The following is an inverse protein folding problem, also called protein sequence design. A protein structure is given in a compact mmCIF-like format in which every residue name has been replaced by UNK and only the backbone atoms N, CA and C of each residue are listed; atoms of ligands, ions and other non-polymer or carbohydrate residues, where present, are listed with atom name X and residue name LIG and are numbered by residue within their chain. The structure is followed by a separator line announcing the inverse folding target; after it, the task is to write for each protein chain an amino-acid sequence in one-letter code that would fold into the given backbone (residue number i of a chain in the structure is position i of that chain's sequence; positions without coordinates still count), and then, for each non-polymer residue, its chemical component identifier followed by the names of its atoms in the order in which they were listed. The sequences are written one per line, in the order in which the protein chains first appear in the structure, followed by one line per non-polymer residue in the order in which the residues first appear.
data_IF_392533646681
#
_entry.id   IF_392533646681
#
_cell.length_a   1.000
_cell.length_b   1.000
_cell.length_c   1.000
_cell.angle_alpha   90.00
_cell.angle_beta   90.00
_cell.angle_gamma   90.00
#
_symmetry.space_group_name_H-M   'P 1'
#
loop_
_entity.id
_entity.type
_entity.pdbx_description
1 polymer ?
#
# COMPACT_ATOMS: atom_id res chain seq x y z
N UNK A 1 16.45 38.16 21.15
CA UNK A 1 15.59 36.60 20.87
C UNK A 1 16.16 36.48 19.15
N UNK A 2 16.48 35.18 18.89
CA UNK A 2 16.78 34.57 17.86
C UNK A 2 15.47 34.25 17.52
N UNK A 3 14.58 34.20 16.55
CA UNK A 3 13.73 33.55 15.82
C UNK A 3 14.00 32.25 15.90
N UNK A 4 13.71 30.85 16.08
CA UNK A 4 14.14 29.85 15.66
C UNK A 4 13.17 29.73 14.35
N UNK A 5 13.58 29.73 13.38
CA UNK A 5 13.35 29.48 12.14
C UNK A 5 12.49 27.87 11.89
N UNK A 6 10.85 28.02 13.10
CA UNK A 6 10.02 26.80 13.01
C UNK A 6 9.68 26.58 11.30
N UNK A 7 9.61 25.30 11.13
CA UNK A 7 9.18 24.47 10.19
C UNK A 7 8.28 23.69 10.40
N UNK A 8 6.54 24.16 10.06
CA UNK A 8 5.91 22.88 10.52
C UNK A 8 5.60 21.99 9.39
N UNK A 9 5.56 20.64 10.10
CA UNK A 9 5.52 19.31 9.38
C UNK A 9 4.30 19.52 8.23
N UNK A 10 3.16 19.83 8.15
CA UNK A 10 2.45 20.18 7.63
C UNK A 10 2.13 20.99 6.47
N UNK A 11 3.44 21.71 6.16
CA UNK A 11 3.71 22.73 5.59
C UNK A 11 4.51 21.41 3.78
N UNK A 12 5.06 20.51 4.57
CA UNK A 12 5.92 19.51 3.14
C UNK A 12 5.12 18.04 3.11
N UNK A 13 4.75 17.94 4.59
CA UNK A 13 3.65 16.42 4.40
C UNK A 13 4.78 15.42 4.44
N UNK A 14 4.41 14.41 4.97
CA UNK A 14 4.90 13.07 4.72
C UNK A 14 6.44 12.72 4.30
N UNK A 15 6.08 12.67 2.96
CA UNK A 15 6.93 12.13 1.87
C UNK A 15 8.00 13.50 1.60
N UNK A 16 7.54 14.97 1.91
CA UNK A 16 8.50 15.65 1.97
C UNK A 16 9.57 15.98 3.13
N UNK A 17 8.70 15.73 4.55
CA UNK A 17 9.73 15.18 5.44
C UNK A 17 10.77 14.23 5.54
N UNK A 18 10.02 13.08 5.10
CA UNK A 18 10.81 11.47 5.04
C UNK A 18 11.73 12.18 3.82
N UNK A 19 11.99 12.68 2.63
CA UNK A 19 12.80 13.50 1.70
C UNK A 19 14.15 14.28 2.79
N UNK A 20 13.60 14.98 3.29
CA UNK A 20 14.45 16.08 4.19
C UNK A 20 15.29 15.50 5.09
N UNK A 21 14.94 14.39 5.69
CA UNK A 21 15.24 13.58 7.10
C UNK A 21 16.51 12.68 6.26
N UNK A 22 16.10 12.26 5.40
CA UNK A 22 17.06 11.08 4.67
C UNK A 22 18.26 11.85 3.67
N UNK A 23 17.86 12.83 2.98
CA UNK A 23 18.52 13.17 1.90
C UNK A 23 20.09 13.05 2.05
N UNK A 24 20.23 13.52 3.69
CA UNK A 24 21.88 13.46 3.42
C UNK A 24 22.37 12.19 4.23
N UNK A 25 21.50 10.95 4.47
CA UNK A 25 21.92 9.65 4.86
C UNK A 25 23.34 8.99 4.05
N UNK A 26 23.63 8.53 4.26
CA UNK A 26 25.36 7.76 3.74
C UNK A 26 25.16 6.70 3.94
N UNK A 27 25.21 5.50 2.80
CA UNK A 27 25.53 4.54 3.20
C UNK A 27 26.84 3.98 3.64
N UNK A 28 27.12 3.28 4.49
CA UNK A 28 28.27 2.91 4.90
C UNK A 28 29.47 1.74 4.74
N UNK A 29 28.43 0.70 4.95
CA UNK A 29 28.78 -0.68 4.20
C UNK A 29 28.19 -0.97 2.77
N UNK A 30 29.27 -2.02 2.39
CA UNK A 30 28.92 -2.49 0.98
C UNK A 30 27.53 -3.21 0.82
N UNK A 31 27.80 -3.73 1.34
CA UNK A 31 26.01 -4.99 1.60
C UNK A 31 24.61 -4.04 1.61
N UNK A 32 24.93 -2.96 1.84
CA UNK A 32 23.77 -2.25 1.65
C UNK A 32 23.34 -1.05 0.31
N UNK A 33 23.25 -1.78 -0.14
CA UNK A 33 22.67 -1.33 -2.07
C UNK A 33 22.03 -0.01 -2.45
N UNK A 34 21.05 -0.30 -1.47
CA UNK A 34 19.94 0.51 -1.88
C UNK A 34 18.77 0.53 -0.36
N UNK A 35 19.12 2.09 0.08
CA UNK A 35 18.52 2.69 1.38
C UNK A 35 17.28 3.21 1.55
N UNK A 36 16.71 4.57 1.74
CA UNK A 36 15.43 4.79 1.77
C UNK A 36 15.56 4.84 -0.01
N UNK A 37 13.76 4.89 -0.46
CA UNK A 37 13.63 5.61 -1.16
C UNK A 37 13.18 4.60 -2.76
N UNK A 38 12.71 3.03 -1.52
CA UNK A 38 11.94 1.89 -2.62
C UNK A 38 10.91 1.53 -1.42
N UNK A 39 10.08 0.77 -1.93
CA UNK A 39 9.48 -0.17 -1.00
C UNK A 39 9.92 -0.80 0.12
N UNK A 40 11.18 -1.23 -0.28
CA UNK A 40 12.42 -1.67 0.74
C UNK A 40 13.70 -1.67 0.53
N UNK A 41 14.44 -1.54 1.49
CA UNK A 41 16.14 -1.58 1.35
C UNK A 41 16.30 -2.87 0.75
N UNK A 42 17.42 -2.76 0.01
CA UNK A 42 18.20 -4.15 -0.61
C UNK A 42 19.28 -4.21 0.11
N UNK A 43 19.49 -4.99 0.64
CA UNK A 43 21.36 -5.64 1.45
C UNK A 43 21.25 -6.85 0.32
N UNK A 44 23.15 -7.05 0.20
CA UNK A 44 23.66 -7.92 -0.53
C UNK A 44 24.56 -8.71 0.52
N UNK A 45 24.37 -9.69 1.12
CA UNK A 45 25.40 -11.01 2.14
C UNK A 45 25.01 -11.84 1.34
N UNK A 46 25.44 -12.71 -0.24
CA UNK A 46 25.75 -13.26 -1.00
C UNK A 46 25.11 -13.82 -2.14
N UNK A 47 24.65 -14.87 -2.53
CA UNK A 47 23.93 -15.50 -3.36
C UNK A 47 22.55 -14.52 -3.49
N UNK A 48 21.65 -14.15 -2.66
CA UNK A 48 20.33 -13.69 -2.53
C UNK A 48 20.93 -12.19 -2.23
N UNK A 49 19.69 -11.24 -2.79
CA UNK A 49 19.88 -10.19 -1.83
C UNK A 49 18.48 -10.44 -1.12
N UNK A 50 18.74 -9.30 0.32
CA UNK A 50 17.85 -9.56 1.45
C UNK A 50 16.97 -8.47 1.48
N UNK A 51 16.23 -7.76 0.87
CA UNK A 51 15.24 -7.05 1.54
C UNK A 51 14.40 -6.64 2.64
N UNK A 52 14.46 -5.57 2.99
CA UNK A 52 13.87 -5.36 4.42
C UNK A 52 13.02 -4.30 4.56
N UNK A 53 11.81 -4.15 5.07
CA UNK A 53 10.87 -3.40 5.00
C UNK A 53 10.35 -3.25 6.70
N UNK A 54 9.69 -2.25 7.10
CA UNK A 54 9.00 -2.00 8.23
C UNK A 54 8.05 -0.68 8.10
N UNK A 55 6.68 -1.13 8.51
CA UNK A 55 5.47 -0.31 8.51
C UNK A 55 5.61 -0.23 10.57
N UNK A 56 4.69 0.92 10.60
CA UNK A 56 4.35 1.30 11.90
C UNK A 56 3.12 1.62 11.79
N UNK A 57 1.62 1.21 12.62
CA UNK A 57 0.46 1.63 12.69
C UNK A 57 0.08 2.18 14.02
N UNK A 58 -0.55 3.09 14.28
CA UNK A 58 -0.83 3.78 15.25
C UNK A 58 -2.14 3.40 15.11
N UNK A 59 -3.18 3.26 17.10
CA UNK A 59 -4.01 3.26 16.82
C UNK A 59 -4.70 4.98 16.40
N UNK A 60 -6.22 5.04 16.14
CA UNK A 60 -6.53 6.48 15.98
C UNK A 60 -6.26 7.10 14.60
N UNK A 61 -5.17 6.63 14.02
CA UNK A 61 -4.09 6.78 13.04
C UNK A 61 -4.68 5.79 11.76
N UNK A 62 -4.25 4.68 11.56
CA UNK A 62 -4.12 3.74 10.91
C UNK A 62 -5.26 2.32 11.22
N UNK A 63 -5.87 2.80 12.46
CA UNK A 63 -7.29 1.76 12.78
C UNK A 63 -7.31 2.43 13.73
N UNK A 64 -8.68 1.81 13.71
CA UNK A 64 -9.94 2.62 14.95
C UNK A 64 -10.61 0.78 15.79
N UNK A 65 -10.09 0.56 16.45
CA UNK A 65 -10.86 -0.36 17.40
C UNK A 65 -12.30 -0.76 17.49
N UNK A 66 -12.82 0.76 17.42
CA UNK A 66 -14.48 0.75 17.48
C UNK A 66 -14.79 -0.35 16.57
N UNK A 67 -14.21 -0.07 15.37
CA UNK A 67 -14.92 -1.12 14.17
C UNK A 67 -13.44 -2.43 13.63
N UNK A 68 -12.47 -2.33 14.01
CA UNK A 68 -11.38 -3.19 13.44
C UNK A 68 -11.38 -4.59 14.51
N UNK A 69 -11.95 -5.47 14.32
CA UNK A 69 -11.25 -6.50 14.98
C UNK A 69 -9.78 -6.96 15.24
N UNK A 70 -9.58 -7.15 16.17
CA UNK A 70 -8.05 -7.28 16.77
C UNK A 70 -7.43 -8.83 15.69
N UNK A 71 -7.77 -9.61 15.36
CA UNK A 71 -7.68 -10.72 14.64
C UNK A 71 -7.30 -10.29 13.05
N UNK A 72 -8.21 -9.45 12.45
CA UNK A 72 -8.24 -8.81 11.72
C UNK A 72 -7.22 -7.66 11.17
N UNK A 73 -6.84 -6.98 12.74
CA UNK A 73 -5.31 -5.85 12.77
C UNK A 73 -4.50 -6.86 12.54
N UNK A 74 -4.44 -8.07 13.50
CA UNK A 74 -3.01 -9.09 13.55
C UNK A 74 -2.61 -9.28 11.49
N UNK A 75 -3.61 -9.48 11.19
CA UNK A 75 -3.53 -10.19 9.75
C UNK A 75 -3.04 -8.95 9.15
N UNK A 76 -3.74 -7.94 9.07
CA UNK A 76 -3.54 -6.65 7.86
C UNK A 76 -2.16 -6.12 8.42
N UNK A 77 -1.96 -6.25 9.54
CA UNK A 77 -0.45 -5.54 10.30
C UNK A 77 0.53 -6.47 9.49
N UNK A 78 0.40 -7.60 9.29
CA UNK A 78 1.62 -8.50 8.38
C UNK A 78 1.72 -8.09 6.91
N UNK A 79 0.43 -7.94 6.49
CA UNK A 79 0.24 -8.21 4.95
C UNK A 79 1.17 -7.14 4.69
N UNK A 80 0.56 -5.53 5.20
CA UNK A 80 1.09 -4.78 4.38
C UNK A 80 2.29 -5.11 4.36
N UNK A 81 3.73 -5.41 4.93
CA UNK A 81 4.52 -5.69 5.24
C UNK A 81 5.63 -6.61 3.78
N UNK A 82 4.24 -7.92 3.76
CA UNK A 82 4.11 -8.49 2.75
C UNK A 82 4.57 -7.87 1.39
N UNK A 83 3.20 -6.90 1.58
CA UNK A 83 3.27 -6.29 0.28
C UNK A 83 4.12 -5.59 -0.46
N UNK A 84 5.01 -5.10 0.62
CA UNK A 84 6.62 -4.10 -0.07
C UNK A 84 7.46 -4.96 -0.07
N UNK A 85 7.28 -6.50 0.18
CA UNK A 85 8.54 -7.05 -0.43
C UNK A 85 8.14 -8.24 -1.56
N UNK A 86 6.66 -8.32 -1.72
CA UNK A 86 5.87 -8.32 -3.52
C UNK A 86 5.67 -7.92 -4.26
N UNK A 87 6.20 -6.31 -3.59
CA UNK A 87 6.09 -5.19 -4.74
C UNK A 87 7.99 -4.79 -5.40
N UNK A 88 8.64 -5.49 -4.61
CA UNK A 88 10.06 -5.46 -5.07
C UNK A 88 10.60 -7.00 -5.97
N UNK A 89 9.26 -7.55 -6.09
CA UNK A 89 9.39 -8.82 -6.67
C UNK A 89 10.65 -9.86 -6.06
N UNK A 90 10.00 -9.89 -4.74
CA UNK A 90 10.54 -10.54 -3.57
C UNK A 90 9.57 -11.98 -2.98
N UNK A 91 10.29 -12.28 -2.37
CA UNK A 91 9.27 -13.36 -1.08
C UNK A 91 9.39 -12.97 0.55
N UNK A 92 8.42 -12.91 1.20
CA UNK A 92 9.08 -12.23 2.53
C UNK A 92 9.37 -13.72 3.41
N UNK A 93 10.30 -13.33 4.00
CA UNK A 93 10.72 -14.94 5.24
C UNK A 93 10.81 -14.90 6.65
N UNK A 94 11.25 -13.68 6.95
CA UNK A 94 10.99 -13.33 8.56
C UNK A 94 10.31 -12.09 9.13
N UNK A 95 9.78 -12.28 9.94
CA UNK A 95 9.00 -10.68 10.78
C UNK A 95 9.51 -10.80 12.47
N UNK A 96 9.50 -9.27 12.72
CA UNK A 96 9.86 -9.25 14.06
C UNK A 96 8.85 -8.15 14.07
N UNK A 97 7.75 -8.78 15.72
CA UNK A 97 6.67 -7.73 15.89
C UNK A 97 7.07 -7.03 17.36
N UNK A 98 7.22 -5.57 17.64
CA UNK A 98 7.26 -4.51 18.10
C UNK A 98 5.67 -4.29 18.55
N UNK A 99 5.11 -3.95 19.85
CA UNK A 99 4.07 -3.91 20.40
C UNK A 99 4.14 -2.96 21.46
N UNK A 100 3.61 -1.51 21.56
CA UNK A 100 3.21 -0.72 22.01
C UNK A 100 2.07 -0.56 23.25
N UNK A 101 1.42 -1.40 24.43
CA UNK A 101 -0.20 -2.04 24.65
C UNK A 101 -0.87 -0.89 25.85
N UNK A 102 -1.21 -0.01 25.56
CA UNK A 102 -2.15 0.33 26.78
C UNK A 102 -2.91 -0.14 27.95
N UNK A 103 -2.41 0.10 28.66
CA UNK A 103 -3.52 -0.90 30.13
C UNK A 103 -5.08 -1.14 29.77
N UNK A 104 -5.16 -0.87 29.06
CA UNK A 104 -6.81 -1.55 28.84
C UNK A 104 -6.89 -2.99 27.96
N UNK A 105 -6.18 -2.96 27.54
CA UNK A 105 -6.30 -4.61 26.72
C UNK A 105 -5.91 -5.59 27.50
N UNK A 106 -6.32 -6.78 27.38
CA UNK A 106 -6.17 -7.91 27.96
C UNK A 106 -5.12 -8.76 27.46
N UNK A 107 -5.17 -10.01 28.76
CA UNK A 107 -4.25 -11.11 27.30
C UNK A 107 -4.88 -11.46 26.05
N UNK A 108 -6.62 -11.81 26.75
CA UNK A 108 -7.13 -12.32 25.04
C UNK A 108 -7.30 -11.69 24.04
N UNK A 109 -7.08 -10.26 24.23
CA UNK A 109 -7.46 -9.17 22.86
C UNK A 109 -5.64 -9.64 22.13
N UNK A 110 -4.37 -9.28 22.84
CA UNK A 110 -3.03 -9.68 22.35
C UNK A 110 -3.41 -10.94 21.52
N UNK A 111 -3.96 -11.84 22.51
CA UNK A 111 -4.10 -13.61 21.33
C UNK A 111 -4.85 -13.37 20.13
N UNK A 112 -6.31 -12.97 20.22
CA UNK A 112 -6.85 -12.86 19.18
C UNK A 112 -5.93 -11.61 17.83
N UNK A 113 -5.33 -10.94 18.27
CA UNK A 113 -4.20 -10.37 17.14
C UNK A 113 -2.92 -10.82 17.14
N UNK A 114 -2.49 -12.21 17.78
CA UNK A 114 -1.39 -12.66 17.64
C UNK A 114 -2.29 -14.20 16.08
N UNK A 115 -3.33 -14.44 16.51
CA UNK A 115 -4.31 -15.39 15.86
C UNK A 115 -3.97 -14.94 14.72
N UNK A 116 -4.43 -13.93 14.19
CA UNK A 116 -4.63 -12.78 12.62
C UNK A 116 -3.39 -13.08 11.79
N UNK A 117 -2.19 -12.39 12.70
CA UNK A 117 -1.22 -12.34 12.56
C UNK A 117 -0.05 -13.78 11.97
N UNK A 118 -1.11 -15.06 12.89
CA UNK A 118 -0.10 -16.07 12.94
C UNK A 118 -0.47 -16.39 11.44
N UNK A 119 -1.91 -16.71 11.36
CA UNK A 119 -3.07 -16.53 10.18
C UNK A 119 -2.35 -16.21 8.81
N UNK A 120 -1.71 -14.64 8.89
CA UNK A 120 -0.86 -14.40 7.73
C UNK A 120 0.25 -14.87 7.21
N UNK A 121 1.34 -14.76 8.40
CA UNK A 121 2.30 -15.70 8.50
C UNK A 121 2.15 -16.87 7.68
N UNK A 122 1.54 -17.96 8.14
CA UNK A 122 1.36 -19.34 7.75
C UNK A 122 0.36 -18.86 6.03
N UNK A 123 -0.16 -18.35 5.83
CA UNK A 123 -0.37 -18.24 4.78
C UNK A 123 0.03 -18.10 3.36
N UNK A 124 1.17 -17.37 3.51
CA UNK A 124 2.87 -16.64 3.44
C UNK A 124 4.03 -17.37 2.83
N UNK A 125 3.51 -18.51 4.20
CA UNK A 125 5.23 -19.05 4.55
C UNK A 125 6.39 -18.37 5.42
N UNK A 126 5.65 -17.40 6.32
CA UNK A 126 6.92 -16.78 6.71
C UNK A 126 6.69 -16.63 8.49
N UNK A 127 7.86 -17.10 8.87
CA UNK A 127 8.34 -17.10 10.41
C UNK A 127 8.46 -15.75 11.42
N UNK A 128 7.66 -15.46 12.36
CA UNK A 128 7.94 -15.26 13.48
C UNK A 128 9.51 -14.94 14.55
N UNK A 129 9.88 -14.39 14.05
CA UNK A 129 11.36 -14.72 14.51
C UNK A 129 11.96 -13.82 15.81
N UNK A 130 11.20 -13.15 16.32
CA UNK A 130 11.23 -11.81 17.47
C UNK A 130 10.44 -10.72 17.78
N UNK A 131 10.56 -9.47 18.63
CA UNK A 131 9.73 -8.82 18.63
C UNK A 131 10.17 -8.12 20.06
N UNK A 132 9.42 -7.16 20.49
CA UNK A 132 9.46 -6.11 21.64
C UNK A 132 8.06 -6.04 21.83
N UNK A 133 8.25 -6.14 23.45
CA UNK A 133 6.25 -5.85 23.82
C UNK A 133 6.79 -4.47 25.14
N UNK A 134 6.34 -3.37 24.83
CA UNK A 134 6.28 -2.19 26.16
C UNK A 134 4.82 -1.26 26.31
N UNK A 135 5.20 -0.68 27.41
CA UNK A 135 3.83 0.18 27.37
C UNK A 135 3.65 1.27 26.74
N UNK A 136 2.08 1.29 26.24
CA UNK A 136 1.31 2.72 25.58
C UNK A 136 0.89 3.17 26.70
N UNK A 137 1.10 4.80 26.87
CA UNK A 137 0.15 5.26 27.70
C UNK A 137 -1.02 5.40 27.00
N UNK A 138 -1.07 6.19 25.56
CA UNK A 138 -2.26 5.82 25.59
C UNK A 138 -2.27 5.00 23.94
N UNK A 139 -3.68 4.04 23.78
CA UNK A 139 -3.70 3.37 22.29
C UNK A 139 -2.71 2.07 22.04
N UNK A 140 -2.82 1.61 20.70
CA UNK A 140 -2.09 0.51 20.83
C UNK A 140 -0.85 0.56 19.37
N UNK A 141 0.09 0.59 19.67
CA UNK A 141 0.90 1.27 18.58
C UNK A 141 2.06 -0.25 18.10
N UNK A 142 2.39 -0.60 16.38
CA UNK A 142 2.30 -1.96 16.42
C UNK A 142 3.62 -1.79 15.11
N UNK A 143 4.47 -2.12 15.40
CA UNK A 143 5.81 -1.54 14.60
C UNK A 143 6.21 -3.24 13.84
N UNK A 144 6.10 -3.40 12.67
CA UNK A 144 6.54 -4.68 12.06
C UNK A 144 7.72 -4.76 11.28
N UNK A 145 8.44 -5.25 11.08
CA UNK A 145 9.79 -5.13 10.18
C UNK A 145 9.76 -6.51 9.71
N UNK A 146 9.69 -6.92 7.98
CA UNK A 146 9.82 -8.24 7.30
C UNK A 146 11.08 -7.94 6.77
N UNK A 147 11.53 -8.96 6.79
CA UNK A 147 12.97 -9.66 5.74
C UNK A 147 11.85 -10.36 4.75
N UNK A 148 12.80 -9.88 3.42
CA UNK A 148 12.58 -11.07 2.16
C UNK A 148 13.92 -11.27 1.53
N UNK A 149 13.44 -11.91 0.58
CA UNK A 149 14.69 -12.72 -0.26
C UNK A 149 13.92 -12.47 -2.11
N UNK A 150 15.66 -11.80 -2.71
CA UNK A 150 15.30 -12.09 -4.04
C UNK A 150 16.68 -11.97 -4.70
N UNK A 151 16.34 -13.22 -5.99
CA UNK A 151 17.69 -13.19 -6.68
C UNK A 151 18.18 -11.55 -7.55
N UNK A 152 19.67 -11.57 -7.56
CA UNK A 152 19.70 -10.35 -7.38
C UNK A 152 19.49 -10.03 -8.82
N UNK A 153 19.15 -10.12 -9.76
CA UNK A 153 18.96 -9.86 -11.48
C UNK A 153 16.93 -9.83 -11.35
N UNK A 154 16.52 -10.39 -10.15
CA UNK A 154 15.13 -10.24 -9.94
C UNK A 154 14.31 -9.17 -9.08
N UNK A 155 14.69 -8.76 -8.57
CA UNK A 155 14.80 -7.73 -8.05
C UNK A 155 14.44 -5.95 -8.98
N UNK A 156 12.92 -5.77 -8.63
CA UNK A 156 12.23 -4.70 -9.17
C UNK A 156 12.19 -3.37 -8.37
N UNK A 157 12.30 -2.62 -9.11
CA UNK A 157 12.41 -1.16 -8.17
C UNK A 157 11.28 -0.33 -8.67
N UNK A 158 10.99 0.66 -7.94
CA UNK A 158 10.35 2.52 -8.42
C UNK A 158 10.65 2.60 -9.68
N UNK A 159 12.01 2.79 -9.90
CA UNK A 159 12.42 3.31 -10.73
C UNK A 159 12.94 2.50 -11.89
N UNK A 160 12.69 2.43 -13.52
CA UNK A 160 12.83 2.08 -14.57
C UNK A 160 11.95 1.56 -15.40
N UNK A 161 10.91 2.29 -15.09
CA UNK A 161 9.95 2.69 -16.05
C UNK A 161 10.19 3.57 -17.23
N UNK A 162 9.78 2.62 -18.75
CA UNK A 162 10.38 3.24 -20.04
C UNK A 162 8.95 3.72 -20.66
N UNK A 163 9.68 4.97 -21.60
CA UNK A 163 8.38 4.92 -22.61
C UNK A 163 8.25 3.84 -23.29
N UNK A 164 6.74 4.03 -23.67
CA UNK A 164 6.10 3.09 -24.19
C UNK A 164 5.66 1.87 -23.21
N UNK A 165 6.37 1.57 -22.68
CA UNK A 165 5.76 0.48 -21.17
C UNK A 165 4.06 0.75 -20.88
N UNK A 166 3.65 -0.29 -20.86
CA UNK A 166 2.35 -0.42 -20.41
C UNK A 166 2.68 -0.12 -18.68
N UNK A 167 1.26 0.06 -18.36
CA UNK A 167 0.89 0.56 -16.94
C UNK A 167 -0.23 -0.95 -16.21
N UNK A 168 0.31 -1.46 -15.23
CA UNK A 168 -0.61 -2.42 -15.22
C UNK A 168 -1.05 -2.48 -13.73
N UNK A 169 -2.15 -2.86 -13.94
CA UNK A 169 -2.86 -3.09 -11.96
C UNK A 169 -3.08 -4.11 -11.83
N UNK A 170 -3.06 -5.02 -10.37
CA UNK A 170 -3.58 -6.07 -10.09
C UNK A 170 -5.20 -5.88 -9.34
N UNK A 171 -6.11 -6.96 -9.40
CA UNK A 171 -7.26 -6.89 -8.77
C UNK A 171 -8.03 -5.41 -9.27
N UNK A 172 -8.52 -4.64 -8.43
CA UNK A 172 -9.56 -3.57 -8.49
C UNK A 172 -9.25 -2.50 -7.27
N UNK A 173 -9.63 -1.34 -7.37
CA UNK A 173 -9.14 0.04 -6.91
C UNK A 173 -10.49 1.04 -6.08
N UNK A 174 -10.44 1.20 -5.04
CA UNK A 174 -11.03 1.98 -3.99
C UNK A 174 -11.72 1.14 -3.23
N UNK A 175 -11.94 -0.35 -3.09
CA UNK A 175 -12.61 -1.00 -2.24
C UNK A 175 -12.37 -0.84 -0.78
N UNK A 176 -11.32 -0.71 -0.67
CA UNK A 176 -10.37 -0.34 1.13
C UNK A 176 -10.92 0.97 0.83
N UNK A 177 -10.76 2.19 0.81
CA UNK A 177 -11.27 3.12 0.91
C UNK A 177 -13.40 3.23 1.28
N UNK A 178 -13.78 2.80 0.40
CA UNK A 178 -15.21 2.53 0.38
C UNK A 178 -15.40 1.30 1.48
N UNK A 179 -15.00 0.54 2.04
CA UNK A 179 -15.42 -0.01 3.20
C UNK A 179 -14.73 0.84 4.22
N UNK A 180 -13.60 1.73 4.61
CA UNK A 180 -13.41 2.77 5.29
C UNK A 180 -14.92 3.55 5.82
N UNK A 181 -14.97 4.06 4.45
CA UNK A 181 -16.51 5.14 4.55
C UNK A 181 -17.50 4.87 5.35
N UNK A 182 -17.97 3.63 4.99
CA UNK A 182 -18.89 2.79 5.26
C UNK A 182 -18.46 2.93 6.63
N UNK A 183 -17.73 2.31 7.41
CA UNK A 183 -17.11 1.71 8.98
C UNK A 183 -17.36 3.28 9.36
N UNK A 184 -16.89 4.29 9.22
CA UNK A 184 -16.66 5.37 9.71
C UNK A 184 -18.10 6.23 9.74
N UNK A 185 -19.07 6.02 9.05
CA UNK A 185 -20.38 6.65 8.61
C UNK A 185 -20.94 5.43 9.78
N UNK A 186 -20.71 4.12 9.94
CA UNK A 186 -21.66 3.46 10.58
C UNK A 186 -21.22 4.27 12.39
N UNK A 187 -19.88 4.19 12.59
CA UNK A 187 -19.30 4.79 13.89
C UNK A 187 -19.93 5.88 14.20
N UNK A 188 -20.07 7.55 13.30
CA UNK A 188 -20.77 8.42 13.25
C UNK A 188 -22.52 8.11 14.35
N UNK A 189 -22.86 7.26 13.67
CA UNK A 189 -24.03 7.08 13.72
C UNK A 189 -24.72 6.43 15.03
N UNK A 190 -23.61 5.49 16.05
CA UNK A 190 -23.51 4.79 16.59
C UNK A 190 -23.00 5.77 18.09
N UNK A 191 -22.23 6.56 17.71
CA UNK A 191 -22.11 7.72 19.13
C UNK A 191 -23.18 8.83 19.14
N UNK A 192 -24.54 8.59 18.44
CA UNK A 192 -26.00 9.30 19.02
C UNK A 192 -26.55 8.37 19.34
N UNK A 193 -26.77 6.86 19.50
CA UNK A 193 -27.82 5.98 20.23
C UNK A 193 -27.29 4.27 20.66
N UNK A 194 -28.23 4.08 21.44
CA UNK A 194 -27.38 3.04 22.32
C UNK A 194 -27.66 1.74 22.14
N UNK A 195 -28.36 1.43 21.16
CA UNK A 195 -28.44 -0.08 20.76
C UNK A 195 -29.11 0.25 19.00
N UNK A 196 -27.43 0.06 18.21
CA UNK A 196 -27.62 -0.10 16.61
C UNK A 196 -27.04 -1.28 16.56
N UNK A 197 -27.69 -2.49 15.82
CA UNK A 197 -26.76 -3.31 14.94
C UNK A 197 -26.74 -2.98 13.55
N UNK A 198 -25.39 -2.67 13.12
CA UNK A 198 -25.09 -1.98 11.68
C UNK A 198 -25.31 -3.31 11.00
N UNK A 199 -26.25 -3.17 9.70
CA UNK A 199 -26.42 -4.11 8.45
C UNK A 199 -25.56 -3.89 7.57
N UNK A 200 -24.52 -4.63 7.52
CA UNK A 200 -23.38 -4.74 6.57
C UNK A 200 -23.84 -6.03 5.31
N UNK A 201 -25.15 -6.40 5.42
CA UNK A 201 -25.47 -7.52 4.50
C UNK A 201 -25.25 -6.78 3.04
N UNK A 202 -24.55 -7.77 2.22
CA UNK A 202 -24.28 -7.12 0.61
C UNK A 202 -22.73 -6.46 0.83
N UNK A 203 -22.47 -5.84 2.10
CA UNK A 203 -21.54 -5.13 1.80
C UNK A 203 -19.78 -5.78 2.47
N UNK A 204 -19.72 -7.16 2.41
CA UNK A 204 -19.12 -8.16 3.12
C UNK A 204 -17.58 -7.69 1.93
N UNK A 205 -17.56 -7.57 1.02
CA UNK A 205 -16.57 -7.28 -0.21
C UNK A 205 -15.50 -6.07 0.62
N UNK A 206 -16.48 -5.01 0.93
CA UNK A 206 -16.15 -3.82 1.02
C UNK A 206 -15.03 -3.71 2.23
N UNK A 207 -15.61 -4.72 3.70
CA UNK A 207 -15.32 -4.71 4.57
C UNK A 207 -13.61 -5.71 4.85
N UNK A 208 -14.16 -6.41 4.08
CA UNK A 208 -12.74 -7.58 3.91
C UNK A 208 -11.92 -6.92 3.04
N UNK A 209 -12.00 -5.92 1.99
CA UNK A 209 -10.83 -4.93 1.35
C UNK A 209 -9.99 -4.23 2.64
N UNK A 210 -10.83 -3.41 3.18
CA UNK A 210 -10.22 -2.56 4.25
C UNK A 210 -9.38 -3.36 5.53
N UNK A 211 -10.99 -4.56 6.30
CA UNK A 211 -9.90 -4.87 7.26
C UNK A 211 -9.28 -5.66 7.45
N UNK A 212 -9.00 -6.70 6.17
CA UNK A 212 -8.30 -7.80 5.59
C UNK A 212 -7.81 -7.86 4.54
N UNK A 213 -7.06 -6.66 3.80
CA UNK A 213 -6.30 -6.85 2.96
C UNK A 213 -5.64 -7.91 2.81
N UNK A 214 -4.98 -8.50 1.12
CA UNK A 214 -4.38 -9.05 0.91
C UNK A 214 -3.25 -8.64 0.19
N UNK A 215 -1.84 -9.63 0.22
CA UNK A 215 -0.69 -9.22 -0.21
C UNK A 215 -0.70 -10.09 -1.32
N UNK A 216 -0.42 -9.46 -2.94
CA UNK A 216 -0.73 -9.97 -4.30
C UNK A 216 0.41 -11.19 -4.39
N UNK A 217 0.85 -12.06 -3.67
CA UNK A 217 1.29 -12.97 -3.87
C UNK A 217 1.05 -14.10 -5.28
N UNK A 218 -0.05 -13.85 -5.54
CA UNK A 218 -0.41 -15.04 -6.69
C UNK A 218 -0.36 -14.05 -7.76
N UNK A 219 -0.37 -12.78 -7.89
CA UNK A 219 -0.26 -12.13 -9.19
C UNK A 219 1.99 -12.03 -9.17
N UNK A 220 2.96 -12.24 -8.70
CA UNK A 220 4.11 -12.27 -8.40
C UNK A 220 4.30 -14.06 -8.84
N UNK A 221 3.77 -14.85 -8.20
CA UNK A 221 3.52 -16.21 -9.24
C UNK A 221 3.21 -16.20 -10.42
N UNK A 222 2.53 -15.69 -10.82
CA UNK A 222 1.93 -15.37 -11.91
C UNK A 222 2.77 -14.85 -13.27
N UNK A 223 3.29 -13.81 -12.70
CA UNK A 223 4.43 -13.43 -13.45
C UNK A 223 5.62 -13.62 -13.55
N UNK A 224 5.91 -14.55 -12.71
CA UNK A 224 7.01 -15.68 -13.10
C UNK A 224 6.76 -17.00 -13.69
N UNK A 225 5.56 -17.28 -13.94
CA UNK A 225 4.95 -18.35 -14.40
C UNK A 225 5.33 -17.84 -15.71
N UNK A 226 4.73 -16.90 -16.52
CA UNK A 226 4.60 -16.03 -17.73
C UNK A 226 6.11 -15.95 -18.14
N UNK A 227 6.95 -15.28 -16.88
CA UNK A 227 8.29 -15.41 -17.51
C UNK A 227 8.44 -13.83 -18.01
N UNK A 228 7.53 -13.33 -17.40
CA UNK A 228 7.53 -11.72 -17.19
C UNK A 228 8.16 -11.34 -16.24
N UNK A 229 8.85 -10.22 -16.34
CA UNK A 229 10.03 -9.18 -15.47
C UNK A 229 9.16 -7.94 -15.74
N UNK A 230 8.77 -7.25 -14.80
CA UNK A 230 8.42 -5.79 -14.89
C UNK A 230 9.51 -4.93 -14.60
N UNK A 231 9.30 -3.73 -15.59
CA UNK A 231 10.36 -2.65 -15.50
C UNK A 231 10.23 -1.97 -14.72
N UNK A 232 9.40 -1.30 -13.88
CA UNK A 232 9.00 -1.09 -12.48
C UNK A 232 7.51 -1.52 -11.95
N UNK A 233 7.91 -1.64 -10.52
CA UNK A 233 6.81 -1.71 -9.50
C UNK A 233 6.72 -1.09 -8.27
N UNK A 234 5.21 -1.17 -7.48
CA UNK A 234 5.35 -0.75 -6.32
C UNK A 234 4.11 -1.28 -6.24
N UNK A 235 3.12 -1.86 -4.37
CA UNK A 235 1.96 -1.77 -3.97
C UNK A 235 1.38 -0.42 -4.15
N UNK A 236 -0.30 -0.71 -3.94
CA UNK A 236 -0.95 0.34 -3.63
C UNK A 236 -1.14 0.73 -2.70
N UNK A 237 -0.73 1.69 -1.62
CA UNK A 237 -1.17 1.90 -0.27
C UNK A 237 -1.54 3.54 0.17
N UNK A 238 -1.13 4.21 -0.59
CA UNK A 238 -1.79 5.71 -0.82
C UNK A 238 -2.94 5.96 -1.77
N UNK A 239 -3.15 5.64 -2.71
CA UNK A 239 -4.21 5.25 -3.80
C UNK A 239 -3.18 5.68 -5.24
N UNK A 240 -3.63 5.17 -6.45
CA UNK A 240 -3.13 4.67 -7.51
C UNK A 240 -2.40 5.97 -7.94
N UNK A 241 -2.77 7.59 -7.79
CA UNK A 241 -2.23 8.38 -8.40
C UNK A 241 -0.71 8.67 -7.57
N UNK A 242 -1.19 8.51 -6.11
CA UNK A 242 0.82 8.25 -5.68
C UNK A 242 1.70 7.63 -6.16
N UNK A 243 1.41 6.30 -6.25
CA UNK A 243 2.04 5.67 -6.59
C UNK A 243 2.47 5.84 -8.39
N UNK A 244 2.01 6.30 -9.43
CA UNK A 244 2.13 6.03 -10.56
C UNK A 244 2.85 7.53 -10.38
N UNK A 245 3.09 8.75 -9.55
CA UNK A 245 3.72 9.76 -9.57
C UNK A 245 4.89 9.92 -8.96
N UNK A 246 5.04 8.35 -7.85
CA UNK A 246 6.33 7.74 -7.53
C UNK A 246 6.91 7.23 -8.93
N UNK A 247 6.54 6.53 -9.29
CA UNK A 247 6.94 5.49 -10.53
C UNK A 247 7.39 6.74 -11.47
N UNK A 248 6.68 7.34 -12.19
CA UNK A 248 7.37 8.48 -12.62
C UNK A 248 8.28 9.69 -12.60
N UNK A 249 8.17 9.52 -11.53
CA UNK A 249 9.47 10.95 -11.00
C UNK A 249 10.54 10.28 -10.90
N UNK A 250 10.54 8.75 -10.61
CA UNK A 250 11.84 7.92 -9.82
C UNK A 250 12.37 7.39 -11.79
N UNK A 251 11.92 7.45 -12.46
CA UNK A 251 12.41 6.88 -13.76
C UNK A 251 12.13 7.96 -14.57
N UNK A 252 12.18 9.27 -14.57
CA UNK A 252 12.10 10.14 -15.17
C UNK A 252 11.11 10.25 -16.30
N UNK A 253 10.17 10.00 -16.07
CA UNK A 253 8.99 9.43 -17.22
C UNK A 253 7.24 10.40 -16.79
N UNK A 254 6.77 10.74 -17.77
CA UNK A 254 5.27 10.76 -17.38
C UNK A 254 4.31 9.70 -17.80
N UNK A 255 3.06 9.74 -18.05
CA UNK A 255 2.17 8.73 -18.03
C UNK A 255 0.58 9.41 -18.52
N UNK A 256 0.38 8.40 -19.24
CA UNK A 256 -1.40 8.11 -19.27
C UNK A 256 -2.10 7.16 -18.69
N UNK A 257 -3.06 7.52 -18.36
CA UNK A 257 -4.27 6.14 -17.87
C UNK A 257 -5.36 6.74 -18.38
N UNK A 258 -6.10 5.28 -18.32
CA UNK A 258 -7.52 6.04 -18.97
C UNK A 258 -8.52 5.56 -18.42
N UNK A 259 -9.45 6.16 -17.91
CA UNK A 259 -10.76 6.21 -16.72
C UNK A 259 -11.31 4.91 -16.89
N UNK A 260 -11.50 4.90 -18.10
CA UNK A 260 -12.57 3.10 -18.36
C UNK A 260 -11.91 2.02 -18.10
N UNK A 261 -10.43 2.11 -18.16
CA UNK A 261 -9.41 0.86 -17.59
C UNK A 261 -8.97 0.58 -16.42
N UNK A 262 -9.59 1.65 -15.56
CA UNK A 262 -9.55 1.56 -14.00
C UNK A 262 -10.15 0.51 -13.65
N UNK A 263 -9.83 -0.82 -13.17
CA UNK A 263 -10.72 -1.60 -12.48
C UNK A 263 -11.03 -1.05 -11.49
N UNK A 264 -12.70 -1.07 -10.90
CA UNK A 264 -13.17 -0.91 -9.95
C UNK A 264 -14.52 -2.20 -10.19
N UNK A 265 -14.40 -2.29 -8.66
CA UNK A 265 -15.62 -3.48 -8.44
C UNK A 265 -16.78 -2.98 -8.24
N UNK A 266 -18.12 -3.47 -8.66
CA UNK A 266 -19.67 -3.30 -8.60
C UNK A 266 -19.80 -2.79 -7.21
N UNK A 267 -19.39 -3.21 -6.32
CA UNK A 267 -19.74 -3.25 -4.90
C UNK A 267 -19.41 -2.02 -4.69
N UNK A 268 -17.82 -1.59 -4.96
CA UNK A 268 -17.55 -0.17 -5.11
C UNK A 268 -17.70 0.60 -5.22
N UNK A 269 -18.39 0.67 -6.45
CA UNK A 269 -19.39 1.42 -7.74
C UNK A 269 -20.50 1.99 -6.69
N UNK A 270 -21.38 0.56 -6.49
CA UNK A 270 -22.73 1.36 -5.57
C UNK A 270 -22.41 1.59 -4.51
N UNK A 271 -21.16 1.84 -3.50
CA UNK A 271 -20.86 2.06 -2.70
C UNK A 271 -20.54 4.03 -2.56
N UNK A 272 -19.83 4.10 -3.18
CA UNK A 272 -19.46 5.53 -3.85
C UNK A 272 -20.89 6.44 -4.15
N UNK A 273 -21.63 5.56 -5.03
CA UNK A 273 -22.90 6.49 -5.46
C UNK A 273 -23.89 6.44 -3.96
N UNK A 274 -23.96 5.56 -3.34
CA UNK A 274 -24.56 5.66 -2.12
C UNK A 274 -23.75 6.94 -1.24
N UNK A 275 -22.88 7.29 -1.19
CA UNK A 275 -22.03 8.24 -0.78
C UNK A 275 -21.97 9.38 -1.00
N UNK A 276 -22.62 9.25 -2.11
CA UNK A 276 -22.56 10.57 -3.05
C UNK A 276 -21.01 10.96 -3.77
N UNK A 277 -20.35 10.19 -3.55
CA UNK A 277 -18.29 10.16 -3.64
C UNK A 277 -18.25 10.07 -5.26
N UNK A 278 -17.38 10.55 -6.24
CA UNK A 278 -16.98 9.84 -7.28
C UNK A 278 -16.12 8.71 -6.83
N UNK A 279 -16.62 8.15 -7.47
CA UNK A 279 -15.83 6.23 -7.69
C UNK A 279 -14.30 6.44 -8.50
N UNK A 280 -13.93 7.28 -9.55
CA UNK A 280 -12.89 7.33 -9.94
C UNK A 280 -12.09 7.95 -9.05
N UNK A 281 -12.39 9.11 -8.57
CA UNK A 281 -11.51 9.70 -7.41
C UNK A 281 -11.38 8.86 -6.17
N UNK A 282 -12.39 7.82 -5.90
CA UNK A 282 -11.75 6.76 -4.99
C UNK A 282 -11.00 5.97 -5.23
N UNK A 283 -11.01 5.28 -6.43
CA UNK A 283 -9.86 4.45 -6.65
C UNK A 283 -8.05 5.55 -7.36
N UNK A 284 -8.22 6.35 -7.53
CA UNK A 284 -7.11 6.96 -7.49
C UNK A 284 -6.67 7.43 -6.24
N UNK A 285 -7.66 8.22 -5.42
CA UNK A 285 -6.51 8.44 -3.92
C UNK A 285 -7.27 7.75 -2.74
N UNK A 286 -8.10 6.53 -2.94
CA UNK A 286 -8.55 6.00 -1.49
C UNK A 286 -7.67 5.32 -0.48
N UNK A 287 -6.43 4.96 -1.58
CA UNK A 287 -5.41 3.76 -0.49
C UNK A 287 -5.97 2.63 -0.08
N UNK A 288 -4.62 2.08 0.59
CA UNK A 288 -5.34 0.72 1.58
C UNK A 288 -5.65 -0.81 0.65
N UNK A 289 -5.23 -0.59 -0.37
CA UNK A 289 -5.78 -1.65 -1.58
C UNK A 289 -4.66 -2.64 -1.40
N UNK A 290 -3.55 -2.42 -1.52
CA UNK A 290 -2.13 -3.47 -1.42
C UNK A 290 -2.58 -4.19 -2.65
N UNK A 291 -2.76 -3.45 -3.88
CA UNK A 291 -2.59 -4.25 -5.06
C UNK A 291 -0.88 -3.65 -5.73
N UNK A 292 -1.26 -4.40 -6.68
CA UNK A 292 0.77 -4.31 -7.04
C UNK A 292 0.38 -3.10 -8.41
N UNK A 293 0.79 -2.16 -8.65
CA UNK A 293 1.23 -1.37 -9.79
C UNK A 293 2.78 -1.41 -10.80
N UNK A 294 2.79 -1.84 -11.58
CA UNK A 294 3.77 -1.84 -12.29
C UNK A 294 4.02 -1.97 -13.88
N UNK A 295 4.74 -1.92 -14.60
CA UNK A 295 5.05 -1.46 -16.10
C UNK A 295 5.51 -2.63 -16.90
N UNK A 296 5.68 -3.01 -17.96
CA UNK A 296 6.06 -3.73 -18.61
C UNK A 296 6.35 -3.32 -20.20
N UNK A 297 7.12 -3.73 -20.85
CA UNK A 297 7.58 -3.68 -22.23
C UNK A 297 6.15 -3.71 -23.14
N UNK A 298 5.81 -3.09 -23.90
CA UNK A 298 4.64 -3.15 -24.93
C UNK A 298 5.06 -4.90 -25.77
N UNK A 299 6.06 -5.51 -25.65
CA UNK A 299 6.51 -6.84 -26.20
C UNK A 299 5.27 -7.74 -25.42
N UNK A 300 4.93 -7.30 -24.43
CA UNK A 300 5.02 -8.51 -23.59
C UNK A 300 2.90 -8.35 -23.04
N UNK A 301 2.02 -7.31 -24.14
CA UNK A 301 1.09 -6.82 -24.15
C UNK A 301 0.19 -8.20 -23.88
N UNK A 302 0.52 -9.27 -25.15
CA UNK A 302 -0.36 -10.47 -24.91
C UNK A 302 -0.61 -11.13 -23.99
N UNK A 303 0.62 -10.91 -23.21
CA UNK A 303 0.79 -11.91 -22.16
C UNK A 303 -0.26 -11.40 -20.45
N UNK A 304 0.13 -9.98 -20.67
CA UNK A 304 -0.65 -9.40 -19.66
C UNK A 304 -1.89 -8.98 -19.61
N UNK A 305 -2.39 -8.96 -20.95
CA UNK A 305 -3.78 -8.85 -21.07
C UNK A 305 -4.57 -9.97 -20.79
N UNK A 306 -3.97 -11.34 -21.20
CA UNK A 306 -4.51 -12.90 -20.94
C UNK A 306 -4.62 -13.21 -19.34
N UNK A 307 -3.60 -11.76 -18.51
CA UNK A 307 -3.42 -12.77 -17.15
C UNK A 307 -4.61 -12.40 -16.18
N UNK A 308 -5.22 -13.30 -15.40
CA UNK A 308 -6.12 -13.17 -14.38
C UNK A 308 -5.79 -12.03 -13.37
N UNK A 309 -6.80 -11.35 -13.30
CA UNK A 309 -7.10 -10.50 -11.86
C UNK A 309 -5.87 -9.14 -12.38
N UNK A 310 -5.22 -9.05 -14.17
CA UNK A 310 -4.12 -7.90 -14.26
C UNK A 310 -5.18 -7.22 -15.36
N UNK A 311 -5.08 -6.11 -15.18
CA UNK A 311 -5.35 -4.87 -16.32
C UNK A 311 -4.58 -3.93 -16.51
N UNK A 312 -4.30 -3.60 -18.14
CA UNK A 312 -3.46 -2.65 -18.33
C UNK A 312 -4.28 -1.28 -18.24
N UNK A 313 -3.90 -0.59 -18.05
CA UNK A 313 -4.57 0.77 -17.55
C UNK A 313 -4.32 2.13 -18.03
N UNK A 314 -2.81 2.21 -18.50
CA UNK A 314 -2.41 3.50 -19.41
C UNK A 314 -1.05 2.89 -19.77
N UNK A 315 -0.12 3.80 -20.16
CA UNK A 315 0.92 3.85 -20.95
C UNK A 315 1.82 5.03 -20.04
N UNK A 316 3.35 4.43 -20.44
CA UNK A 316 4.36 5.34 -19.90
C UNK A 316 4.56 6.39 -20.88
N UNK A 317 4.72 7.53 -20.65
CA UNK A 317 5.05 8.74 -21.72
C UNK A 317 6.58 9.59 -21.60
N UNK A 318 6.59 10.65 -22.51
CA UNK A 318 7.93 10.89 -21.68
C UNK A 318 7.63 12.29 -21.22
N UNK A 319 8.52 12.65 -20.10
CA UNK A 319 8.20 13.37 -18.81
C UNK A 319 8.04 14.95 -19.19
N UNK A 320 7.68 15.46 -20.40
CA UNK A 320 7.69 16.83 -20.59
C UNK A 320 6.02 16.78 -20.87
N UNK A 321 5.30 15.42 -21.12
CA UNK A 321 3.85 15.35 -20.88
C UNK A 321 3.42 15.33 -19.46
N UNK A 322 3.92 14.92 -18.46
CA UNK A 322 3.55 14.81 -17.13
C UNK A 322 2.42 13.85 -17.16
N UNK A 323 2.05 13.68 -16.13
CA UNK A 323 0.78 12.66 -15.46
C UNK A 323 -0.34 12.93 -15.86
N UNK A 324 -1.34 12.16 -16.60
CA UNK A 324 -2.50 12.31 -16.66
C UNK A 324 -3.46 11.37 -16.99
N UNK A 325 -4.64 12.01 -16.26
CA UNK A 325 -5.87 10.82 -16.61
C UNK A 325 -6.56 11.65 -18.33
N UNK A 326 -6.83 10.51 -18.46
CA UNK A 326 -7.53 10.15 -20.08
C UNK A 326 -9.18 9.63 -19.73
N UNK A 327 -10.05 10.59 -19.59
CA UNK A 327 -11.90 10.65 -19.16
C UNK A 327 -12.25 9.89 -20.21
N UNK A 328 -13.56 8.98 -20.44
CA UNK A 328 -14.41 8.43 -20.93
C UNK A 328 -14.61 9.73 -22.74
N UNK A 329 -15.09 11.23 -22.22
CA UNK A 329 -15.01 11.77 -23.11
C UNK A 329 -13.67 12.35 -23.75
N UNK A 330 -12.52 11.63 -23.62
CA UNK A 330 -11.13 12.17 -24.58
C UNK A 330 -10.95 13.56 -23.34
N UNK A 331 -10.96 14.06 -22.75
CA UNK A 331 -10.33 15.26 -21.69
C UNK A 331 -9.17 14.43 -21.01
N UNK A 332 -8.07 15.26 -20.59
CA UNK A 332 -6.99 15.21 -20.61
C UNK A 332 -6.88 15.81 -18.77
N UNK A 333 -6.76 15.25 -17.89
CA UNK A 333 -6.81 15.63 -16.31
C UNK A 333 -5.46 15.50 -15.69
N UNK A 334 -4.76 16.73 -15.33
CA UNK A 334 -3.31 16.16 -14.86
C UNK A 334 -3.52 15.29 -13.14
N UNK A 335 -2.77 14.08 -13.31
CA UNK A 335 -2.86 13.54 -11.95
C UNK A 335 -1.98 14.37 -10.97
N UNK A 336 -2.92 14.69 -9.67
CA UNK A 336 -2.51 14.89 -8.58
C UNK A 336 -2.32 14.20 -7.03
N UNK A 337 -1.44 13.80 -6.04
CA UNK A 337 -1.35 12.84 -5.44
C UNK A 337 -2.76 13.33 -4.57
N UNK A 338 -3.54 13.04 -4.29
CA UNK A 338 -4.27 13.75 -3.16
C UNK A 338 -4.73 12.30 -2.02
N UNK A 339 -4.13 11.49 -2.42
CA UNK A 339 -4.14 10.14 -1.06
C UNK A 339 -4.04 10.39 0.46
N UNK A 340 -4.06 9.40 1.28
CA UNK A 340 -3.68 9.54 2.55
C UNK A 340 -2.48 10.92 3.23
N UNK A 341 -2.90 11.48 3.65
CA UNK A 341 -1.31 12.02 4.35
C UNK A 341 -1.63 12.11 6.06
N UNK A 342 -1.39 11.35 6.55
CA UNK A 342 -1.39 11.52 8.61
C UNK A 342 -0.92 12.73 9.16
N UNK A 343 0.12 13.40 7.70
CA UNK A 343 0.54 14.68 8.62
C UNK A 343 0.14 16.06 8.13
N UNK A 344 -0.58 16.01 7.27
CA UNK A 344 -1.32 17.21 6.63
C UNK A 344 -2.61 17.81 7.80
N UNK A 345 -2.62 18.54 8.27
CA UNK A 345 -3.55 19.97 8.82
C UNK A 345 -5.06 19.04 7.89
N UNK A 346 -6.31 18.58 8.73
CA UNK A 346 -7.48 18.43 8.41
C UNK A 346 -7.87 19.69 7.63
#
# INVERSE_FOLDING_TARGET
MQETNRTEISTVGEFGLIKRLTENIQLQNPESLYGVGDDAAVLDFGSQQTLVTTDLLMEGVHFDLVYTPLKHLGYKSAIVNFSDIYAMNGTPKQITVSLAVSKRFCIEDLEQFYEGLQLACQLHGVDIVGGDTTSSVTGLAISITCLGVANKDQVVYRNGAKETDLICVSGDLGAAYMGLQLLEREKAVFEGEQEINPDFTGKEYLLERQLKPEARKDIIDALHQEGIRPTSMMDISDGLSSELMHICTQSHTGCRIYEERIPIDYQTAVMAEELNMNVTTCALNGGEDYELLFTVPLSEHEKVASMKGVKVIGHITKPELGCALITRDGQEFELKAQGWNPLREK
#
